data_IF_294512825080
#
_entry.id   IF_294512825080
#
_cell.length_a   1.000
_cell.length_b   1.000
_cell.length_c   1.000
_cell.angle_alpha   90.00
_cell.angle_beta   90.00
_cell.angle_gamma   90.00
#
_symmetry.space_group_name_H-M   'P 1'
#
loop_
_entity.id
_entity.type
_entity.pdbx_description
1 polymer ?
#
# COMPACT_ATOMS: atom_id res chain seq x y z
N UNK A 1 -2.06 -2.10 16.18
CA UNK A 1 -1.48 -1.40 17.46
C UNK A 1 -0.52 -0.60 17.14
N UNK A 2 0.22 0.29 17.55
CA UNK A 2 1.80 0.85 17.48
C UNK A 2 2.46 0.11 18.29
N UNK A 3 3.73 0.14 17.45
CA UNK A 3 4.88 -0.99 18.51
C UNK A 3 4.87 0.13 19.89
N UNK A 4 4.92 1.44 19.62
CA UNK A 4 4.93 1.86 21.16
C UNK A 4 3.84 1.94 22.20
N UNK A 5 2.63 0.83 21.75
CA UNK A 5 1.84 0.35 22.83
C UNK A 5 1.78 -0.96 23.69
N UNK A 6 3.20 -1.86 22.70
CA UNK A 6 3.53 -3.07 22.83
C UNK A 6 4.50 -3.35 22.66
N UNK A 7 5.84 -2.65 23.68
CA UNK A 7 6.79 -2.71 23.29
C UNK A 7 7.97 -4.02 23.55
N UNK A 8 6.98 -4.99 23.88
CA UNK A 8 7.30 -6.04 24.23
C UNK A 8 7.34 -7.15 22.77
N UNK A 9 6.74 -6.29 21.70
CA UNK A 9 6.77 -7.14 20.68
C UNK A 9 7.87 -6.66 19.75
N UNK A 10 8.36 -5.52 19.91
CA UNK A 10 9.86 -4.92 19.43
C UNK A 10 10.53 -5.96 18.29
N UNK A 11 11.39 -6.82 19.35
CA UNK A 11 11.91 -7.53 19.19
C UNK A 11 11.81 -8.75 18.15
N UNK A 12 10.37 -9.78 18.52
CA UNK A 12 9.77 -9.90 16.95
C UNK A 12 9.44 -9.47 16.71
N UNK A 13 9.38 -7.84 15.57
CA UNK A 13 9.08 -7.35 15.02
C UNK A 13 10.31 -7.49 14.13
N UNK A 14 10.99 -6.83 14.82
CA UNK A 14 12.48 -6.46 14.16
C UNK A 14 13.44 -7.56 13.53
N UNK A 15 13.22 -8.88 14.16
CA UNK A 15 13.07 -10.14 13.74
C UNK A 15 12.50 -10.58 12.22
N UNK A 16 11.06 -10.01 12.72
CA UNK A 16 10.57 -10.44 11.07
C UNK A 16 10.96 -9.49 10.06
N UNK A 17 11.67 -8.11 9.91
CA UNK A 17 11.31 -7.15 9.43
C UNK A 17 12.54 -7.43 8.76
N UNK A 18 13.62 -7.94 9.40
CA UNK A 18 15.15 -8.77 8.59
C UNK A 18 15.15 -10.39 8.64
N UNK A 19 14.08 -10.74 8.92
CA UNK A 19 13.60 -11.95 7.84
C UNK A 19 13.77 -12.36 6.15
N UNK A 20 14.21 -13.12 5.58
CA UNK A 20 14.61 -13.08 4.09
C UNK A 20 13.31 -13.42 3.63
N UNK A 21 12.10 -14.26 4.55
CA UNK A 21 10.49 -14.80 3.90
C UNK A 21 10.20 -12.86 3.71
N UNK A 22 9.93 -12.11 4.94
CA UNK A 22 8.96 -11.08 4.77
C UNK A 22 10.04 -10.19 3.54
N UNK A 23 11.22 -10.00 3.57
CA UNK A 23 12.37 -9.07 2.37
C UNK A 23 11.52 -9.80 1.42
N UNK A 24 11.69 -11.26 1.03
CA UNK A 24 10.82 -11.78 -0.19
C UNK A 24 9.21 -11.29 -0.32
N UNK A 25 8.91 -11.28 0.34
CA UNK A 25 7.12 -10.93 0.61
C UNK A 25 7.15 -9.51 0.20
N UNK A 26 7.65 -8.44 1.20
CA UNK A 26 7.85 -7.27 0.59
C UNK A 26 8.37 -7.09 -0.80
N UNK A 27 9.40 -7.55 -1.42
CA UNK A 27 10.02 -7.69 -2.99
C UNK A 27 8.51 -8.19 -3.76
N UNK A 28 8.21 -9.15 -3.24
CA UNK A 28 7.29 -9.57 -4.66
C UNK A 28 5.77 -8.70 -4.66
N UNK A 29 5.62 -8.11 -3.41
CA UNK A 29 4.46 -7.02 -3.22
C UNK A 29 4.90 -5.67 -4.27
N UNK A 30 6.42 -5.02 -4.37
CA UNK A 30 6.49 -4.02 -4.83
C UNK A 30 6.97 -4.15 -6.69
N UNK A 31 7.40 -5.51 -6.67
CA UNK A 31 7.22 -6.05 -8.26
C UNK A 31 5.84 -6.01 -8.69
N UNK A 32 5.03 -6.65 -7.82
CA UNK A 32 3.42 -6.79 -8.30
C UNK A 32 2.62 -5.04 -8.71
N UNK A 33 3.42 -4.07 -7.87
CA UNK A 33 2.47 -2.90 -8.13
C UNK A 33 3.93 -2.25 -9.46
N UNK A 34 5.39 -2.38 -9.62
CA UNK A 34 6.04 -1.90 -10.67
C UNK A 34 5.45 -2.37 -12.28
N UNK A 35 5.07 -3.85 -12.35
CA UNK A 35 4.40 -4.44 -13.08
C UNK A 35 2.78 -3.94 -13.57
N UNK A 36 2.00 -3.97 -12.57
CA UNK A 36 0.62 -3.92 -12.88
C UNK A 36 -0.22 -2.37 -12.66
N UNK A 37 1.08 -1.20 -12.25
CA UNK A 37 0.30 -0.04 -12.29
C UNK A 37 1.94 0.99 -11.85
N UNK A 38 2.77 0.58 -13.14
CA UNK A 38 4.19 1.04 -12.76
C UNK A 38 3.96 2.74 -13.25
N UNK A 39 2.75 3.63 -13.40
CA UNK A 39 2.96 5.18 -12.75
C UNK A 39 2.47 5.06 -11.51
N UNK A 40 1.75 4.78 -10.64
CA UNK A 40 1.62 4.54 -9.39
C UNK A 40 2.95 4.10 -9.09
N UNK A 41 3.73 2.80 -9.00
CA UNK A 41 4.93 3.00 -8.67
C UNK A 41 5.95 3.81 -8.64
N UNK A 42 5.76 4.48 -9.73
CA UNK A 42 6.68 6.31 -9.84
C UNK A 42 6.43 6.64 -9.18
N UNK A 43 5.45 7.26 -8.67
CA UNK A 43 4.79 8.35 -7.63
C UNK A 43 5.05 7.66 -6.29
N UNK A 44 4.52 6.24 -5.70
CA UNK A 44 5.24 6.03 -4.52
C UNK A 44 7.11 6.26 -4.53
N UNK A 45 7.69 5.75 -5.20
CA UNK A 45 8.90 5.67 -5.16
C UNK A 45 9.12 7.30 -5.29
N UNK A 46 9.02 8.29 -5.83
CA UNK A 46 9.35 9.71 -5.95
C UNK A 46 8.97 10.12 -4.18
N UNK A 47 8.35 9.56 -3.68
CA UNK A 47 7.94 10.49 -2.73
C UNK A 47 8.75 9.50 -1.30
N UNK A 48 8.81 8.01 -1.42
CA UNK A 48 9.40 7.83 -0.30
C UNK A 48 11.03 7.92 -0.43
N UNK A 49 11.68 8.88 -2.04
CA UNK A 49 13.07 9.70 -2.20
C UNK A 49 12.99 10.57 -1.16
N UNK A 50 11.55 11.19 -1.57
CA UNK A 50 11.59 12.74 -1.04
C UNK A 50 11.46 12.30 0.86
N UNK A 51 10.65 11.83 1.72
CA UNK A 51 11.31 11.48 2.46
C UNK A 51 12.42 11.19 3.29
N UNK A 52 13.44 10.50 2.58
CA UNK A 52 14.42 9.87 2.88
C UNK A 52 15.91 11.11 2.63
N UNK A 53 15.62 11.90 2.03
CA UNK A 53 16.09 12.97 1.37
C UNK A 53 15.82 14.09 2.83
N UNK A 54 14.77 14.09 3.24
CA UNK A 54 14.21 15.08 4.40
C UNK A 54 14.75 14.75 5.94
N UNK A 55 14.08 13.41 6.12
CA UNK A 55 14.50 12.87 7.12
C UNK A 55 15.53 11.86 7.57
N UNK A 56 16.43 12.18 8.34
CA UNK A 56 17.55 11.70 8.69
C UNK A 56 17.34 10.36 9.33
N UNK A 57 16.16 10.25 9.95
CA UNK A 57 15.71 9.69 10.95
C UNK A 57 15.08 8.20 10.74
N UNK A 58 14.54 8.32 9.20
CA UNK A 58 13.68 7.07 8.66
C UNK A 58 14.38 5.83 8.56
N UNK A 59 13.89 4.57 8.77
CA UNK A 59 14.59 3.41 8.33
C UNK A 59 13.07 2.80 7.18
N UNK A 60 13.76 2.51 6.06
CA UNK A 60 12.12 1.73 5.17
C UNK A 60 12.20 0.19 6.01
N UNK A 61 10.92 -0.13 5.93
CA UNK A 61 11.11 -1.62 6.74
C UNK A 61 11.80 -2.53 6.20
N UNK A 62 11.52 -2.76 5.17
CA UNK A 62 12.46 -3.59 3.60
C UNK A 62 13.28 -2.81 2.83
N UNK A 63 14.27 -3.52 2.46
CA UNK A 63 15.22 -2.61 1.40
C UNK A 63 14.39 -2.38 -0.33
N UNK A 64 13.46 -2.91 -0.84
CA UNK A 64 12.72 -3.06 -1.97
C UNK A 64 11.49 -2.42 -1.85
N UNK A 65 10.76 -1.89 -0.36
CA UNK A 65 9.12 -1.33 0.08
C UNK A 65 9.20 -0.04 -0.77
N UNK A 66 8.41 0.52 -1.19
CA UNK A 66 7.80 1.66 -1.86
C UNK A 66 7.10 2.01 -0.83
N UNK A 67 6.35 1.66 -0.07
CA UNK A 67 5.41 2.15 1.31
C UNK A 67 6.32 2.55 2.70
N UNK A 68 5.71 3.27 3.20
CA UNK A 68 6.16 4.16 4.39
C UNK A 68 6.19 3.07 5.37
N UNK A 69 4.82 2.30 5.61
CA UNK A 69 4.26 1.27 6.72
C UNK A 69 3.95 0.19 6.39
N UNK A 70 3.75 -0.67 7.52
CA UNK A 70 3.47 -2.26 7.25
C UNK A 70 3.30 -2.57 8.58
N UNK A 71 1.90 -3.38 8.80
CA UNK A 71 1.56 -3.74 9.75
C UNK A 71 1.52 -5.20 9.51
N UNK A 72 1.74 -6.20 10.85
CA UNK A 72 1.87 -7.42 10.70
C UNK A 72 0.65 -7.86 11.74
N UNK A 73 -0.11 -8.21 10.90
CA UNK A 73 -1.31 -8.71 12.16
C UNK A 73 -1.15 -10.33 12.82
N UNK A 74 -0.99 -9.90 14.21
CA UNK A 74 -0.44 -10.95 14.92
C UNK A 74 -1.92 -12.22 14.82
N UNK A 75 -1.66 -12.91 15.05
CA UNK A 75 -2.63 -14.47 14.71
C UNK A 75 -3.23 -14.78 16.22
N UNK A 76 -3.60 -16.27 16.40
CA UNK A 76 -3.50 -17.56 15.64
C UNK A 76 -4.46 -16.99 14.82
N UNK A 77 -5.42 -16.43 15.34
CA UNK A 77 -6.95 -16.13 14.19
C UNK A 77 -7.73 -14.57 13.83
N UNK A 78 -6.55 -13.97 12.79
CA UNK A 78 -6.39 -12.57 12.56
C UNK A 78 -7.82 -12.33 12.07
N UNK A 79 -8.78 -11.75 12.27
CA UNK A 79 -9.98 -11.54 11.89
C UNK A 79 -10.12 -9.35 11.30
N UNK A 80 -10.32 -9.05 10.03
CA UNK A 80 -10.84 -7.58 10.42
C UNK A 80 -12.47 -7.53 10.13
N UNK A 81 -12.70 -6.96 11.11
CA UNK A 81 -13.90 -6.19 10.64
C UNK A 81 -14.55 -5.29 9.64
N UNK A 82 -15.63 -5.06 9.12
CA UNK A 82 -15.91 -4.34 8.14
C UNK A 82 -15.12 -2.53 8.38
N UNK A 83 -14.26 -2.41 7.34
CA UNK A 83 -13.61 -1.02 7.86
C UNK A 83 -12.89 -0.46 6.51
N UNK A 84 -12.33 0.62 6.34
CA UNK A 84 -11.76 1.01 5.08
C UNK A 84 -10.55 1.93 6.09
N UNK A 85 -9.26 1.77 5.41
CA UNK A 85 -7.83 2.11 5.87
C UNK A 85 -8.25 3.72 5.23
N UNK A 86 -8.91 4.55 6.04
CA UNK A 86 -9.09 6.14 5.57
C UNK A 86 -8.22 6.77 5.20
N UNK A 87 -6.99 6.63 6.25
CA UNK A 87 -6.08 7.35 6.15
C UNK A 87 -4.86 6.74 5.37
N UNK A 88 -4.98 6.21 4.56
CA UNK A 88 -4.26 5.72 3.22
C UNK A 88 -4.34 6.18 2.07
N UNK A 89 -3.46 6.53 1.07
CA UNK A 89 -3.54 7.22 0.12
C UNK A 89 -4.55 6.60 -0.98
N UNK A 90 -5.82 7.53 -1.52
CA UNK A 90 -7.27 7.12 -1.52
C UNK A 90 -7.40 5.78 -2.77
N UNK A 91 -6.45 6.22 -3.68
CA UNK A 91 -5.88 5.44 -4.67
C UNK A 91 -5.02 4.79 -5.02
N UNK A 92 -3.98 4.64 -3.51
CA UNK A 92 -3.05 3.99 -3.16
C UNK A 92 -3.19 2.70 -2.83
N UNK A 93 -2.28 1.67 -3.23
CA UNK A 93 -2.19 0.30 -3.30
C UNK A 93 -2.01 -0.19 -1.82
N UNK A 94 -2.60 -1.13 -1.07
CA UNK A 94 -2.12 -1.86 -0.17
C UNK A 94 -2.46 -2.95 -0.25
N UNK A 95 -1.12 -4.00 -0.33
CA UNK A 95 -0.86 -5.30 -0.55
C UNK A 95 -1.06 -6.01 0.72
N UNK A 96 -1.69 -7.27 0.74
CA UNK A 96 -2.28 -7.69 1.95
C UNK A 96 -1.67 -9.52 1.20
N UNK A 97 -0.77 -9.80 2.59
CA UNK A 97 -0.51 -11.36 2.40
C UNK A 97 -1.06 -12.21 3.38
N UNK A 98 -2.33 -13.12 3.26
CA UNK A 98 -3.13 -14.16 4.00
C UNK A 98 -1.75 -14.89 4.30
N UNK A 99 -1.13 -15.28 5.57
CA UNK A 99 -0.66 -16.20 6.05
C UNK A 99 -1.01 -17.18 6.68
N UNK A 100 -0.49 -18.50 7.26
CA UNK A 100 -1.48 -18.84 7.81
C UNK A 100 -1.81 -20.62 7.38
N UNK A 101 -2.33 -21.47 8.39
CA UNK A 101 -3.06 -22.56 7.61
C UNK A 101 -4.58 -22.58 8.14
N UNK A 102 -5.15 -21.98 7.31
CA UNK A 102 -6.84 -22.77 7.03
C UNK A 102 -7.35 -22.94 6.03
N UNK A 103 -8.25 -23.54 5.48
CA UNK A 103 -8.80 -24.00 4.22
C UNK A 103 -9.80 -22.74 3.30
N UNK A 104 -9.28 -22.03 2.57
CA UNK A 104 -9.47 -20.87 1.60
C UNK A 104 -10.95 -20.98 0.91
N UNK A 105 -11.24 -22.45 0.82
CA UNK A 105 -12.61 -22.85 0.32
C UNK A 105 -13.65 -22.83 1.56
N UNK A 106 -13.61 -22.69 2.93
CA UNK A 106 -14.71 -22.58 3.72
C UNK A 106 -14.28 -20.98 4.36
N UNK A 107 -13.28 -20.88 4.39
CA UNK A 107 -13.19 -19.70 5.45
C UNK A 107 -11.78 -18.12 4.99
N UNK A 108 -11.75 -17.22 5.84
CA UNK A 108 -10.61 -16.27 5.68
C UNK A 108 -10.65 -15.89 4.08
N UNK A 109 -11.89 -15.72 3.41
CA UNK A 109 -11.94 -14.84 2.13
C UNK A 109 -12.04 -13.24 2.99
N UNK A 110 -11.73 -12.98 1.50
CA UNK A 110 -11.43 -11.28 1.44
C UNK A 110 -12.53 -10.89 0.88
N UNK A 111 -13.32 -9.77 1.59
CA UNK A 111 -14.61 -9.08 1.22
C UNK A 111 -14.33 -8.06 0.86
N UNK A 112 -15.11 -7.60 -0.41
CA UNK A 112 -14.87 -5.81 -0.89
C UNK A 112 -16.49 -6.12 -0.74
N UNK A 113 -16.75 -4.96 0.17
CA UNK A 113 -18.32 -4.61 0.37
C UNK A 113 -18.56 -3.56 -0.68
N UNK A 114 -17.57 -2.72 -1.59
CA UNK A 114 -18.38 -1.87 -2.36
C UNK A 114 -18.55 -2.16 -3.44
N UNK A 115 -17.72 -3.44 -3.68
CA UNK A 115 -17.75 -3.94 -5.01
C UNK A 115 -18.58 -5.31 -4.94
N UNK A 116 -19.06 -5.89 -4.21
CA UNK A 116 -20.46 -6.70 -4.05
C UNK A 116 -19.29 -8.40 -4.43
N UNK A 117 -17.73 -8.34 -4.07
CA UNK A 117 -17.06 -9.44 -4.04
C UNK A 117 -16.34 -9.96 -3.04
N UNK A 118 -16.94 -11.12 -2.77
CA UNK A 118 -16.62 -12.31 -1.98
C UNK A 118 -15.11 -13.04 -2.75
N UNK A 119 -14.02 -12.88 -2.32
CA UNK A 119 -12.81 -13.65 -3.12
C UNK A 119 -12.06 -14.34 -2.17
N UNK A 120 -12.49 -15.67 -2.69
CA UNK A 120 -11.39 -16.82 -2.31
C UNK A 120 -9.67 -16.32 -2.21
N UNK A 121 -9.53 -16.35 -0.85
CA UNK A 121 -8.22 -15.70 -0.43
C UNK A 121 -7.01 -16.89 0.20
N UNK A 122 -6.37 -17.63 -0.38
CA UNK A 122 -5.12 -18.74 -0.11
C UNK A 122 -4.36 -18.25 0.81
N UNK A 123 -3.85 -18.57 2.05
CA UNK A 123 -2.26 -18.59 2.59
C UNK A 123 -1.30 -18.36 1.40
N UNK A 124 -0.16 -17.77 1.78
CA UNK A 124 0.97 -17.58 1.06
C UNK A 124 0.04 -16.70 -0.13
N UNK A 125 -0.75 -16.53 -0.71
CA UNK A 125 -1.23 -15.45 -1.51
C UNK A 125 -1.18 -13.87 -1.16
N UNK A 126 -1.04 -13.06 -2.11
CA UNK A 126 -0.72 -11.47 -1.88
C UNK A 126 -2.15 -11.00 -3.18
N UNK A 127 -2.66 -9.85 -2.66
CA UNK A 127 -3.90 -9.14 -3.11
C UNK A 127 -3.66 -7.82 -2.87
N UNK A 128 -3.92 -7.05 -3.78
CA UNK A 128 -3.50 -5.59 -3.87
C UNK A 128 -4.59 -4.63 -4.04
N UNK A 129 -4.89 -4.03 -2.78
CA UNK A 129 -6.76 -3.51 -3.51
C UNK A 129 -6.65 -1.79 -2.65
N UNK A 130 -6.87 -0.61 -3.04
CA UNK A 130 -7.26 0.42 -2.89
C UNK A 130 -7.81 0.67 -1.33
N UNK A 131 -7.53 0.53 -0.17
CA UNK A 131 -7.86 0.24 1.02
C UNK A 131 -8.24 1.10 1.81
N UNK A 132 -7.85 2.61 1.08
CA UNK A 132 -8.21 3.82 1.46
C UNK A 132 -9.65 4.11 0.93
N UNK A 133 -9.95 3.22 -0.25
CA UNK A 133 -11.43 3.76 -1.21
C UNK A 133 -12.43 2.80 -0.73
N UNK A 134 -12.03 1.40 -0.49
CA UNK A 134 -12.99 0.27 -0.61
C UNK A 134 -12.75 -0.53 0.37
N UNK A 135 -14.21 -0.32 0.97
CA UNK A 135 -14.70 -1.17 2.19
C UNK A 135 -14.18 -2.38 2.56
N UNK A 136 -14.08 -2.88 3.23
CA UNK A 136 -12.77 -4.22 3.35
C UNK A 136 -13.08 -5.12 5.00
N UNK A 137 -13.23 -6.34 4.58
CA UNK A 137 -12.97 -7.40 5.97
C UNK A 137 -12.32 -8.85 5.36
N UNK A 138 -12.53 -9.34 6.39
CA UNK A 138 -12.11 -10.79 6.07
C UNK A 138 -12.94 -11.75 6.82
N UNK A 139 -13.39 -12.72 6.14
CA UNK A 139 -14.14 -13.89 6.56
C UNK A 139 -13.35 -15.03 7.78
N UNK A 140 -14.18 -15.42 8.97
CA UNK A 140 -13.80 -16.48 9.71
C UNK A 140 -13.30 -17.41 9.26
N UNK A 141 -12.42 -18.11 10.04
CA UNK A 141 -11.57 -19.38 9.60
C UNK A 141 -12.26 -20.25 10.90
N UNK A 142 -11.83 -21.16 10.91
CA UNK A 142 -12.39 -22.66 11.37
C UNK A 142 -11.35 -22.59 13.01
N UNK A 143 -12.70 -23.32 14.37
CA UNK A 143 -12.28 -22.55 15.28
C UNK A 143 -10.58 -23.51 15.72
N UNK A 144 -10.08 -24.62 14.75
CA UNK A 144 -8.77 -25.11 14.92
C UNK A 144 -7.81 -24.54 13.89
N UNK A 145 -8.02 -23.95 13.05
CA UNK A 145 -7.13 -22.84 11.90
C UNK A 145 -6.38 -21.92 12.21
N UNK A 146 -5.55 -21.32 11.53
CA UNK A 146 -4.69 -20.18 12.15
C UNK A 146 -4.42 -19.29 10.53
N UNK A 147 -4.68 -17.90 10.81
CA UNK A 147 -4.71 -16.85 9.73
C UNK A 147 -3.51 -15.77 10.65
N UNK A 148 -2.53 -15.24 9.96
CA UNK A 148 -2.10 -14.20 10.17
C UNK A 148 -1.73 -13.05 8.55
N UNK A 149 -1.21 -12.04 8.66
CA UNK A 149 -1.78 -11.26 7.75
C UNK A 149 -0.81 -10.04 7.55
N UNK A 150 0.37 -9.75 6.42
CA UNK A 150 1.08 -8.96 6.49
C UNK A 150 0.73 -7.68 5.27
N UNK A 151 0.69 -6.68 5.80
CA UNK A 151 -0.22 -5.65 4.58
C UNK A 151 0.89 -4.51 4.75
N UNK A 152 1.34 -3.45 3.65
CA UNK A 152 1.89 -2.21 3.35
C UNK A 152 1.31 -1.18 2.75
N UNK A 153 1.79 -0.56 3.38
CA UNK A 153 0.61 1.17 3.15
C UNK A 153 1.58 2.34 3.07
N UNK A 154 0.76 3.35 2.53
CA UNK A 154 1.47 4.57 2.58
C UNK A 154 -0.09 5.80 3.33
N UNK A 155 0.35 6.41 4.03
CA UNK A 155 -0.69 7.54 4.85
C UNK A 155 -0.76 8.51 3.23
N UNK A 156 -2.01 9.08 3.13
CA UNK A 156 -2.13 10.11 1.84
C UNK A 156 -1.51 11.49 2.72
N UNK A 157 -1.87 11.50 3.99
CA UNK A 157 -1.27 12.63 4.41
C UNK A 157 0.42 12.94 4.34
N UNK A 158 0.94 11.99 4.24
CA UNK A 158 2.81 11.97 3.68
C UNK A 158 2.95 12.49 2.37
N UNK A 159 2.12 12.22 1.98
CA UNK A 159 2.01 12.93 0.38
C UNK A 159 1.85 14.01 -0.09
N UNK A 160 0.84 14.26 0.61
CA UNK A 160 0.13 15.92 0.87
C UNK A 160 1.74 16.77 1.29
N UNK A 161 2.19 16.24 2.30
CA UNK A 161 3.15 17.22 3.19
C UNK A 161 4.68 17.42 2.44
N UNK A 162 4.70 15.93 1.39
CA UNK A 162 6.09 16.42 0.80
C UNK A 162 5.38 17.71 -0.86
N UNK A 163 4.61 17.48 -1.16
CA UNK A 163 3.96 17.74 -2.40
C UNK A 163 3.76 19.69 -1.92
N UNK A 164 3.47 20.07 -0.15
CA UNK A 164 3.49 21.17 0.54
C UNK A 164 5.03 21.61 0.62
N UNK A 165 6.12 20.52 0.35
CA UNK A 165 7.67 21.19 0.67
C UNK A 165 7.80 20.56 1.90
N UNK A 166 7.39 19.33 2.37
CA UNK A 166 7.75 19.03 3.50
C UNK A 166 7.18 19.83 4.81
N UNK A 167 6.24 20.38 4.24
CA UNK A 167 5.39 21.24 5.66
C UNK A 167 4.23 20.95 5.73
N UNK A 168 3.49 21.45 6.94
CA UNK A 168 1.48 21.19 7.51
C UNK A 168 0.82 22.30 6.56
N UNK A 169 -0.23 21.33 6.01
CA UNK A 169 -1.23 22.63 4.87
C UNK A 169 -1.79 24.03 5.69
N UNK A 170 -1.64 24.00 6.82
CA UNK A 170 -1.71 25.49 7.74
C UNK A 170 -0.66 26.62 7.05
N UNK A 171 0.76 25.62 7.31
CA UNK A 171 2.05 26.87 7.10
C UNK A 171 2.03 27.03 5.80
N UNK A 172 1.95 25.95 4.74
CA UNK A 172 1.68 26.16 3.46
C UNK A 172 0.87 27.43 2.39
N UNK A 173 -0.53 26.79 3.63
CA UNK A 173 -1.77 27.95 2.74
C UNK A 173 -1.14 29.71 3.43
N UNK A 174 -0.73 29.47 4.51
CA UNK A 174 -0.91 30.99 5.00
C UNK A 174 0.28 31.49 4.05
N UNK A 175 1.19 30.71 3.36
CA UNK A 175 1.95 31.90 2.15
C UNK A 175 1.19 32.24 0.97
N UNK A 176 0.29 31.63 1.05
CA UNK A 176 -0.47 32.04 -0.47
C UNK A 176 -1.09 33.22 -0.49
N UNK A 177 -1.27 34.00 -1.75
CA UNK A 177 -2.13 35.08 -1.90
C UNK A 177 -3.30 34.52 -2.39
N UNK A 178 -4.39 35.59 -2.53
CA UNK A 178 -6.22 34.48 -2.59
C UNK A 178 -6.04 33.73 -3.81
N UNK A 179 -5.04 34.37 -4.78
CA UNK A 179 -5.42 34.10 -6.27
C UNK A 179 -4.41 32.77 -6.26
N UNK A 180 -3.52 32.11 -5.73
CA UNK A 180 -2.38 30.95 -5.48
C UNK A 180 -3.85 30.19 -4.90
N UNK A 181 -4.29 30.47 -3.84
CA UNK A 181 -5.51 29.41 -2.70
C UNK A 181 -6.41 29.17 -3.47
N UNK A 182 -7.07 30.01 -4.81
CA UNK A 182 -8.24 29.55 -5.29
C UNK A 182 -7.52 28.26 -6.31
N UNK A 183 -6.33 28.42 -7.17
CA UNK A 183 -5.74 27.54 -8.15
C UNK A 183 -5.46 26.77 -7.25
N UNK A 184 -4.99 26.48 -5.82
CA UNK A 184 -4.77 25.36 -5.00
C UNK A 184 -6.19 24.32 -4.86
N UNK A 185 -7.27 25.08 -4.51
CA UNK A 185 -8.39 24.21 -4.57
C UNK A 185 -9.07 23.54 -5.80
N UNK A 186 -8.24 24.76 -6.89
CA UNK A 186 -8.81 23.78 -8.39
C UNK A 186 -8.03 22.59 -8.26
N UNK A 187 -7.02 22.54 -7.84
CA UNK A 187 -5.68 21.26 -8.13
C UNK A 187 -6.59 19.95 -7.16
N UNK A 188 -6.71 20.75 -6.04
CA UNK A 188 -7.23 19.43 -5.11
C UNK A 188 -8.43 18.95 -5.14
N UNK A 189 -9.36 19.56 -6.13
CA UNK A 189 -10.25 18.99 -7.16
C UNK A 189 -10.04 17.73 -8.39
N UNK A 190 -8.95 17.84 -8.59
CA UNK A 190 -8.83 17.57 -9.59
C UNK A 190 -7.93 15.81 -9.53
N UNK A 191 -7.59 16.33 -8.07
CA UNK A 191 -6.07 15.14 -7.47
C UNK A 191 -6.67 13.71 -7.78
N UNK A 192 -8.06 12.92 -7.13
CA UNK A 192 -8.75 12.15 -7.09
C UNK A 192 -8.83 11.43 -8.92
N UNK A 193 -9.09 12.32 -9.37
CA UNK A 193 -9.01 11.53 -11.21
C UNK A 193 -6.97 11.27 -11.52
N UNK A 194 -6.61 12.91 -11.08
CA UNK A 194 -5.05 12.30 -11.71
C UNK A 194 -4.69 11.08 -11.20
N UNK A 195 -4.92 10.79 -9.22
CA UNK A 195 -5.00 9.67 -8.82
C UNK A 195 -5.59 8.14 -9.80
N UNK A 196 -6.55 8.07 -10.08
CA UNK A 196 -7.04 7.03 -10.59
C UNK A 196 -6.29 6.74 -12.36
N UNK A 197 -6.33 8.08 -12.93
CA UNK A 197 -5.65 8.01 -14.03
C UNK A 197 -3.95 6.59 -13.91
N UNK A 198 -3.28 6.75 -12.87
CA UNK A 198 -2.15 5.80 -12.58
C UNK A 198 -2.32 4.48 -12.93
N UNK A 199 -3.87 4.13 -13.17
CA UNK A 199 -4.08 2.77 -12.74
C UNK A 199 -3.75 2.38 -14.80
N UNK A 200 -2.98 1.35 -14.98
CA UNK A 200 -2.87 1.17 -15.92
C UNK A 200 -4.09 0.33 -16.61
N UNK A 201 -4.52 0.15 -17.96
CA UNK A 201 -5.29 -0.59 -18.85
C UNK A 201 -4.55 -1.66 -18.62
N UNK A 202 -5.15 -2.48 -19.66
CA UNK A 202 -4.41 -3.99 -20.25
C UNK A 202 -4.11 -3.75 -21.62
N UNK A 203 -4.09 -2.64 -22.17
CA UNK A 203 -3.78 -2.12 -23.71
C UNK A 203 -2.18 -1.48 -23.19
N UNK A 204 -2.18 -0.42 -22.12
CA UNK A 204 -1.29 -0.17 -21.84
C UNK A 204 -0.19 -0.87 -21.68
N UNK A 205 -0.51 -2.01 -20.00
CA UNK A 205 0.37 -3.14 -20.08
C UNK A 205 0.97 -3.84 -21.32
N UNK A 206 0.41 -4.30 -22.30
CA UNK A 206 0.49 -4.94 -23.57
C UNK A 206 1.48 -4.30 -24.46
N UNK A 207 1.12 -3.18 -24.34
CA UNK A 207 1.92 -2.32 -25.28
C UNK A 207 3.21 -2.00 -24.46
N UNK A 208 3.65 -1.66 -23.39
CA UNK A 208 4.90 -1.92 -22.72
C UNK A 208 6.01 -3.00 -23.22
N UNK A 209 5.35 -4.08 -22.98
CA UNK A 209 5.73 -5.45 -22.96
C UNK A 209 6.58 -5.54 -24.61
N UNK A 210 5.75 -4.93 -26.13
CA UNK A 210 6.39 -4.96 -27.06
C UNK A 210 7.16 -3.92 -27.14
N UNK A 211 7.41 -2.63 -26.87
CA UNK A 211 8.40 -2.10 -26.45
C UNK A 211 10.24 -2.27 -26.01
N UNK A 212 9.52 -3.65 -24.97
CA UNK A 212 11.12 -3.83 -24.22
C UNK A 212 11.39 -5.05 -24.47
N UNK A 213 10.54 -5.83 -26.18
CA UNK A 213 11.16 -6.54 -26.96
C UNK A 213 12.16 -5.82 -28.14
N UNK A 214 11.65 -4.92 -28.44
CA UNK A 214 12.21 -4.66 -29.89
C UNK A 214 14.01 -3.61 -29.21
N UNK A 215 13.89 -3.45 -28.13
CA UNK A 215 15.11 -2.90 -27.03
C UNK A 215 16.09 -3.78 -27.08
N UNK A 216 16.06 -4.99 -27.34
CA UNK A 216 16.49 -6.26 -26.94
C UNK A 216 17.43 -6.81 -28.14
N UNK A 217 17.04 -6.32 -29.56
CA UNK A 217 16.81 -6.74 -30.57
C UNK A 217 17.98 -6.18 -31.49
N UNK A 218 18.49 -4.90 -31.51
CA UNK A 218 19.32 -3.58 -31.48
C UNK A 218 21.03 -4.25 -30.91
N UNK A 219 21.62 -5.21 -30.06
CA UNK A 219 22.52 -5.55 -29.85
C UNK A 219 23.20 -6.77 -30.60
#
# INVERSE_FOLDING_TARGET
MPVSQEPSNVPLLHALLAHVAFIRLAGFATGVLANWAPALFGYYAKYCAALAGRLDDIAFNFPTTVWAAVTINFGPRTVSLRHRDYANLAWGWCPITALGNFNPDVGGHLVLWDLKLVIRFPPGSTIAIPSGLLTHSNASIGGRETRFSVTQYTAGAIFRWVDQGCRTKEEFVKKMTASEYDAFLVTEEGRFNEGLAMYSTLDELRSSDAESDLSELDE
#
